data_IF_757948954423
#
_entry.id   IF_757948954423
#
_cell.length_a   1.000
_cell.length_b   1.000
_cell.length_c   1.000
_cell.angle_alpha   90.00
_cell.angle_beta   90.00
_cell.angle_gamma   90.00
#
_symmetry.space_group_name_H-M   'P 1'
#
loop_
_entity.id
_entity.type
_entity.pdbx_description
1 polymer ?
#
# COMPACT_ATOMS: atom_id res chain seq x y z
N UNK A 1 -9.86 15.30 12.98
CA UNK A 1 -10.66 14.54 12.20
C UNK A 1 -9.77 13.31 12.26
N UNK A 2 -10.32 12.04 11.73
CA UNK A 2 -10.16 10.62 11.64
C UNK A 2 -9.10 10.92 10.05
N UNK A 3 -7.92 10.14 10.14
CA UNK A 3 -7.13 9.38 9.13
C UNK A 3 -7.75 9.34 7.91
N UNK A 4 -7.72 9.54 6.63
CA UNK A 4 -7.94 8.60 5.76
C UNK A 4 -6.88 7.33 5.36
N UNK A 5 -7.90 5.94 5.87
CA UNK A 5 -7.05 4.67 5.59
C UNK A 5 -6.60 4.21 3.70
N UNK A 6 -5.24 4.01 3.79
CA UNK A 6 -4.94 3.79 2.55
C UNK A 6 -4.47 2.44 2.45
N UNK A 7 -5.02 1.38 1.35
CA UNK A 7 -3.87 0.29 0.84
C UNK A 7 -3.71 0.60 -0.27
N UNK A 8 -2.16 0.42 -0.48
CA UNK A 8 -1.43 0.82 -1.60
C UNK A 8 -0.97 -0.45 -2.30
N UNK A 9 -2.02 -0.56 -3.62
CA UNK A 9 -1.67 -1.84 -4.86
C UNK A 9 -0.50 -1.38 -5.40
N UNK A 10 1.03 -2.56 -5.54
CA UNK A 10 1.49 -2.25 -6.71
C UNK A 10 3.18 -3.49 -6.59
N UNK A 11 3.85 -3.13 -7.76
CA UNK A 11 4.93 -4.42 -7.96
C UNK A 11 6.16 -4.00 -6.63
N UNK A 12 6.00 -3.25 -5.90
CA UNK A 12 7.56 -3.03 -5.16
C UNK A 12 8.51 -1.86 -5.52
N UNK A 13 7.89 -0.71 -6.51
CA UNK A 13 8.72 -0.11 -7.13
C UNK A 13 7.50 1.50 -6.68
N UNK A 14 6.43 1.68 -7.66
CA UNK A 14 5.70 2.56 -7.32
C UNK A 14 4.71 2.72 -6.38
N UNK A 15 4.58 2.15 -6.05
CA UNK A 15 3.96 2.03 -4.59
C UNK A 15 4.69 2.21 -3.36
N UNK A 16 6.22 2.37 -3.15
CA UNK A 16 7.05 2.28 -2.56
C UNK A 16 7.33 3.73 -2.12
N UNK A 17 7.40 3.93 -3.90
CA UNK A 17 8.23 5.09 -4.34
C UNK A 17 6.49 6.44 -3.36
N UNK A 18 5.38 6.28 -4.24
CA UNK A 18 4.22 6.76 -3.69
C UNK A 18 3.92 7.42 -2.34
N UNK A 19 4.06 6.04 -1.59
CA UNK A 19 4.48 5.93 -0.21
C UNK A 19 5.42 7.09 0.80
N UNK A 20 6.52 7.07 -0.26
CA UNK A 20 7.52 7.78 0.51
C UNK A 20 7.43 9.01 0.10
N UNK A 21 6.74 9.93 -1.09
CA UNK A 21 6.73 11.22 -1.58
C UNK A 21 5.23 11.74 -0.71
N UNK A 22 4.38 11.06 -1.04
CA UNK A 22 2.82 11.48 -0.54
C UNK A 22 2.34 10.89 0.87
N UNK A 23 3.08 10.27 1.39
CA UNK A 23 2.15 9.32 3.24
C UNK A 23 2.97 9.33 4.24
N UNK A 24 4.26 9.03 3.85
CA UNK A 24 5.42 8.76 4.91
C UNK A 24 5.63 9.34 6.40
N UNK A 25 4.88 10.96 6.12
CA UNK A 25 5.12 11.50 7.43
C UNK A 25 3.66 12.66 7.20
N UNK A 26 2.70 12.15 6.56
CA UNK A 26 1.63 12.96 6.39
C UNK A 26 0.62 12.96 7.31
N UNK A 27 -0.30 13.30 8.21
CA UNK A 27 -0.78 12.98 9.04
C UNK A 27 -2.17 12.94 8.98
N UNK A 28 -2.53 13.15 7.72
CA UNK A 28 -3.84 13.36 7.20
C UNK A 28 -4.09 11.80 6.76
N UNK A 29 -3.25 10.94 6.69
CA UNK A 29 -3.42 9.52 5.76
C UNK A 29 -2.84 8.79 6.82
N UNK A 30 -3.43 7.39 6.99
CA UNK A 30 -3.09 6.20 7.38
C UNK A 30 -2.86 5.13 6.28
N UNK A 31 -1.52 5.20 5.85
CA UNK A 31 -1.60 3.52 5.20
C UNK A 31 -1.30 2.26 5.61
N UNK A 32 -2.48 1.45 5.81
CA UNK A 32 -2.34 0.46 6.75
C UNK A 32 -1.82 -0.78 5.97
N UNK A 33 -1.88 -0.77 4.71
CA UNK A 33 -1.43 -2.22 4.23
C UNK A 33 -0.58 -1.06 2.70
N UNK A 34 0.46 -2.71 2.16
CA UNK A 34 0.76 -2.58 0.87
C UNK A 34 0.13 -3.91 0.28
N UNK A 35 -0.04 -3.99 -0.98
CA UNK A 35 -0.49 -5.25 -1.19
C UNK A 35 0.39 -5.62 -2.62
N UNK A 36 1.20 -6.96 -2.94
CA UNK A 36 2.28 -7.55 -4.23
C UNK A 36 1.29 -8.58 -4.65
N UNK A 37 1.69 -8.85 -5.73
CA UNK A 37 1.22 -10.35 -6.70
C UNK A 37 2.60 -10.86 -7.22
N UNK A 38 3.72 -10.09 -8.26
CA UNK A 38 4.99 -10.02 -9.02
C UNK A 38 6.47 -10.37 -8.28
N UNK A 39 6.55 -9.90 -7.27
CA UNK A 39 7.79 -10.49 -7.06
C UNK A 39 8.06 -11.75 -5.42
N UNK A 40 8.33 -12.80 -5.79
CA UNK A 40 8.46 -13.96 -4.88
C UNK A 40 9.11 -13.08 -3.47
N UNK A 41 8.29 -14.02 -2.61
CA UNK A 41 8.57 -14.02 -1.04
C UNK A 41 8.78 -12.54 -0.45
N UNK A 42 7.54 -11.39 -1.47
CA UNK A 42 7.57 -10.29 -0.64
C UNK A 42 6.72 -10.04 0.07
N UNK A 43 5.36 -10.85 -0.23
CA UNK A 43 3.96 -11.08 0.42
C UNK A 43 4.45 -11.91 2.00
N UNK A 44 3.68 -11.39 3.18
CA UNK A 44 4.00 -11.38 4.23
C UNK A 44 5.66 -10.48 4.69
N UNK A 45 6.08 -9.70 3.89
CA UNK A 45 6.77 -9.04 5.00
C UNK A 45 6.41 -7.62 4.99
N UNK A 46 7.39 -7.32 5.68
CA UNK A 46 7.06 -5.61 6.13
C UNK A 46 8.04 -4.29 5.27
N UNK A 47 6.92 -3.66 4.86
CA UNK A 47 7.86 -2.30 4.80
C UNK A 47 8.79 -1.82 5.96
N UNK A 48 10.20 -1.39 5.82
CA UNK A 48 10.62 -1.31 7.21
C UNK A 48 10.76 -0.18 7.99
N UNK A 49 10.31 0.08 9.08
CA UNK A 49 10.32 1.22 10.06
C UNK A 49 11.40 2.02 9.91
N UNK A 50 12.50 1.50 9.75
CA UNK A 50 13.66 2.57 8.95
C UNK A 50 13.60 2.92 7.77
N UNK A 51 12.30 2.90 6.96
CA UNK A 51 11.92 3.89 5.79
C UNK A 51 10.58 4.15 5.92
N UNK A 52 9.93 3.63 6.77
CA UNK A 52 8.23 4.23 7.30
C UNK A 52 7.98 5.75 7.43
N UNK A 53 8.93 6.11 7.99
CA UNK A 53 8.84 7.46 8.84
C UNK A 53 8.27 7.27 10.20
N UNK A 54 8.56 8.58 10.89
CA UNK A 54 7.76 8.57 12.04
C UNK A 54 6.22 7.77 12.95
N UNK A 55 5.55 7.96 11.74
CA UNK A 55 4.45 7.44 11.56
C UNK A 55 3.91 5.60 12.04
N UNK A 56 4.90 5.16 11.67
CA UNK A 56 4.77 4.26 11.64
C UNK A 56 6.16 3.34 12.01
N UNK A 57 6.39 3.15 13.54
CA UNK A 57 7.48 2.53 13.87
C UNK A 57 7.50 1.35 14.37
N UNK A 58 6.28 0.55 13.98
CA UNK A 58 6.61 -0.94 13.25
C UNK A 58 6.28 -1.52 12.37
N UNK A 59 6.54 -0.40 10.78
CA UNK A 59 6.66 -0.63 9.34
C UNK A 59 5.25 -0.97 9.39
N UNK A 60 5.02 -1.44 8.30
CA UNK A 60 3.64 -1.58 7.62
C UNK A 60 3.66 -2.67 6.44
N UNK A 61 2.68 -3.87 6.69
CA UNK A 61 2.09 -4.93 6.63
C UNK A 61 2.54 -4.87 4.46
N UNK A 62 3.21 -6.13 3.93
CA UNK A 62 2.79 -6.74 2.53
C UNK A 62 2.01 -7.61 2.68
N UNK A 63 0.79 -7.45 2.49
CA UNK A 63 0.05 -8.84 1.97
C UNK A 63 0.02 -9.39 0.50
N UNK A 64 -0.31 -10.55 0.01
CA UNK A 64 -1.19 -10.55 -1.38
C UNK A 64 -1.90 -9.74 -2.05
N UNK A 65 -2.28 -9.69 -2.82
CA UNK A 65 -2.73 -9.18 -3.59
C UNK A 65 -4.36 -9.70 -3.84
N UNK A 66 -4.33 -11.00 -3.71
CA UNK A 66 -5.51 -11.83 -3.86
C UNK A 66 -6.15 -11.62 -2.23
N UNK A 67 -5.56 -11.08 -1.39
CA UNK A 67 -6.43 -10.57 -0.14
C UNK A 67 -7.20 -9.78 -0.03
N UNK A 68 -6.50 -8.58 -1.09
CA UNK A 68 -7.24 -7.38 -1.01
C UNK A 68 -8.61 -6.95 -0.49
N UNK A 69 -9.57 -8.08 -1.69
CA UNK A 69 -11.27 -7.54 -0.52
C UNK A 69 -11.13 -7.97 0.83
N UNK A 70 -10.38 -9.23 1.32
CA UNK A 70 -10.94 -9.02 2.63
C UNK A 70 -10.37 -7.87 3.56
N UNK A 71 -8.90 -7.67 3.29
CA UNK A 71 -8.54 -6.38 3.43
C UNK A 71 -9.23 -5.57 3.87
N UNK A 72 -9.70 -4.94 2.75
CA UNK A 72 -10.69 -3.35 2.14
C UNK A 72 -11.34 -3.45 3.85
N UNK A 73 -12.33 -4.75 3.34
CA UNK A 73 -13.14 -4.76 5.03
C UNK A 73 -12.65 -5.05 6.15
N UNK A 74 -11.71 -5.75 6.55
CA UNK A 74 -10.95 -6.39 7.88
C UNK A 74 -10.43 -5.08 8.45
N UNK A 75 -9.89 -4.00 7.77
CA UNK A 75 -8.72 -2.86 8.03
C UNK A 75 -9.24 -1.73 7.76
N UNK A 76 -10.81 -2.18 7.42
CA UNK A 76 -11.11 -0.60 7.07
C UNK A 76 -11.37 0.55 6.24
N UNK A 77 -10.39 -0.32 5.18
CA UNK A 77 -10.08 0.62 4.22
C UNK A 77 -10.81 1.69 3.40
N UNK A 78 -10.60 3.38 3.98
CA UNK A 78 -11.39 4.01 3.03
C UNK A 78 -10.88 4.10 1.36
N UNK A 79 -9.92 4.52 0.96
CA UNK A 79 -9.10 4.41 -0.15
C UNK A 79 -8.23 3.12 -0.67
N UNK A 80 -8.75 2.72 -1.79
CA UNK A 80 -7.31 1.95 -2.80
C UNK A 80 -6.53 2.53 -3.63
N UNK A 81 -5.19 2.90 -3.50
CA UNK A 81 -3.93 3.30 -4.28
C UNK A 81 -3.61 2.28 -5.17
N UNK A 82 -4.24 2.53 -6.94
CA UNK A 82 -3.83 1.49 -7.42
C UNK A 82 -2.53 2.22 -8.33
N UNK A 83 -1.15 1.66 -7.66
CA UNK A 83 0.34 1.98 -8.17
C UNK A 83 1.08 1.33 -9.40
N UNK A 84 0.41 0.83 -9.75
CA UNK A 84 1.28 -0.25 -11.04
C UNK A 84 1.61 0.74 -12.35
N UNK A 85 2.35 0.14 -12.92
CA UNK A 85 2.92 1.61 -13.75
C UNK A 85 3.37 1.11 -15.21
N UNK A 86 3.00 -0.74 -14.92
CA UNK A 86 2.89 -1.61 -16.76
C UNK A 86 1.58 -2.42 -17.00
N UNK A 87 0.74 -1.78 -16.16
CA UNK A 87 -0.80 -2.25 -16.66
C UNK A 87 -0.78 -1.69 -17.42
N UNK A 88 -1.59 -1.90 -18.88
CA UNK A 88 -2.22 -1.61 -19.95
C UNK A 88 -3.68 -0.75 -19.90
N UNK A 89 -3.42 0.60 -20.31
CA UNK A 89 -4.69 1.37 -20.26
C UNK A 89 -6.19 0.72 -20.66
N UNK A 90 -6.12 -0.34 -21.54
CA UNK A 90 -7.35 -1.13 -21.56
C UNK A 90 -7.57 -1.96 -20.12
N UNK A 91 -6.86 -2.27 -19.43
CA UNK A 91 -6.84 -3.31 -18.71
C UNK A 91 -7.87 -2.46 -17.42
N UNK A 92 -7.61 -1.03 -17.06
CA UNK A 92 -7.72 -0.02 -15.89
C UNK A 92 -8.98 0.47 -16.68
N UNK A 93 -9.50 0.91 -17.77
CA UNK A 93 -10.20 1.85 -18.15
C UNK A 93 -11.21 1.86 -19.01
N UNK A 94 -11.29 0.39 -19.97
CA UNK A 94 -11.75 0.19 -21.16
C UNK A 94 -12.82 -1.05 -20.89
#
# INVERSE_FOLDING_TARGET
>A
MNKTKVLIMGAAGRDFHNFNMVFRDNDQYEVVAFTATQIPDIEGRVYPPELAGKLYPKGIPIFAEEELRDLIHQLNVDEVVFAYSDVPHEYVMH
#
